data_IF_689165534091
#
_entry.id   IF_689165534091
#
_cell.length_a   1.000
_cell.length_b   1.000
_cell.length_c   1.000
_cell.angle_alpha   90.00
_cell.angle_beta   90.00
_cell.angle_gamma   90.00
#
_symmetry.space_group_name_H-M   'P 1'
#
loop_
_entity.id
_entity.type
_entity.pdbx_description
1 polymer ?
#
# COMPACT_ATOMS: atom_id res chain seq x y z
N UNK A 1 2.61 32.19 -7.91
CA UNK A 1 1.36 31.46 -7.64
C UNK A 1 0.14 31.96 -8.07
N UNK A 2 -0.73 31.36 -8.71
CA UNK A 2 -2.05 31.59 -9.39
C UNK A 2 -2.72 30.94 -8.32
N UNK A 3 -4.15 31.62 -8.05
CA UNK A 3 -5.39 31.74 -7.37
C UNK A 3 -5.49 30.20 -6.90
N UNK A 4 -5.94 29.44 -8.44
CA UNK A 4 -6.15 28.18 -8.60
C UNK A 4 -5.29 27.46 -8.14
N UNK A 5 -3.60 27.31 -8.07
CA UNK A 5 -3.06 27.04 -7.30
C UNK A 5 -3.23 27.00 -5.82
N UNK A 6 -3.35 27.80 -5.43
CA UNK A 6 -3.60 28.26 -3.90
C UNK A 6 -4.69 27.52 -3.85
N UNK A 7 -5.73 27.34 -4.56
CA UNK A 7 -7.01 26.88 -4.00
C UNK A 7 -6.55 25.39 -3.69
N UNK A 8 -5.80 24.71 -4.64
CA UNK A 8 -5.50 23.48 -4.73
C UNK A 8 -4.46 22.87 -3.82
N UNK A 9 -3.61 23.78 -3.14
CA UNK A 9 -2.72 23.79 -1.88
C UNK A 9 -3.23 23.66 -0.56
N UNK A 10 -4.41 24.32 -0.45
CA UNK A 10 -5.69 24.40 0.52
C UNK A 10 -6.17 23.72 0.66
N UNK A 11 -6.93 23.29 -0.35
CA UNK A 11 -7.84 21.65 -0.68
C UNK A 11 -7.14 20.48 -0.27
N UNK A 12 -5.42 20.25 -0.54
CA UNK A 12 -4.56 19.17 -0.63
C UNK A 12 -3.94 19.10 1.39
N UNK A 13 -3.87 20.59 1.92
CA UNK A 13 -3.54 20.42 3.33
C UNK A 13 -4.32 20.43 4.20
N UNK A 14 -6.31 20.51 3.60
CA UNK A 14 -7.46 20.31 4.41
C UNK A 14 -7.39 18.82 4.30
N UNK A 15 -7.26 17.88 3.37
CA UNK A 15 -7.30 16.46 3.08
C UNK A 15 -6.21 16.05 3.99
N UNK A 16 -4.82 16.32 3.80
CA UNK A 16 -4.04 15.93 5.04
C UNK A 16 -3.77 15.74 6.80
N UNK A 17 -4.75 17.47 6.49
CA UNK A 17 -4.86 17.55 8.38
C UNK A 17 -6.18 16.08 8.91
N UNK A 18 -7.08 16.07 7.59
CA UNK A 18 -8.07 15.21 7.98
C UNK A 18 -8.09 13.59 8.12
N UNK A 19 -7.14 13.50 7.44
CA UNK A 19 -5.76 12.04 7.33
C UNK A 19 -5.64 11.61 8.29
N UNK A 20 -4.77 13.01 9.18
CA UNK A 20 -4.08 12.59 10.50
C UNK A 20 -5.00 13.09 11.64
N UNK A 21 -5.66 13.57 11.40
CA UNK A 21 -6.91 13.78 12.51
C UNK A 21 -7.96 12.64 12.67
N UNK A 22 -8.04 11.62 12.02
CA UNK A 22 -8.86 10.51 11.69
C UNK A 22 -8.07 9.52 10.61
N UNK A 23 -7.25 8.87 11.17
CA UNK A 23 -6.17 7.93 10.84
C UNK A 23 -7.03 6.34 10.57
N UNK A 24 -7.32 6.45 9.05
CA UNK A 24 -8.05 4.76 8.39
C UNK A 24 -7.13 4.01 8.54
N UNK A 25 -7.21 2.77 9.69
CA UNK A 25 -6.67 1.51 9.84
C UNK A 25 -6.06 1.33 8.98
N UNK A 26 -5.26 0.77 8.46
CA UNK A 26 -4.80 -0.14 7.85
C UNK A 26 -5.61 -1.54 7.52
N UNK A 27 -5.78 -1.82 6.41
CA UNK A 27 -6.66 -3.29 6.30
C UNK A 27 -5.20 -4.12 5.50
N UNK A 28 -5.31 -5.29 6.02
CA UNK A 28 -4.87 -6.58 5.58
C UNK A 28 -5.71 -6.63 4.65
N UNK A 29 -4.91 -7.10 3.47
CA UNK A 29 -5.99 -7.36 2.58
C UNK A 29 -5.51 -9.06 2.24
N UNK A 30 -4.74 -9.81 3.24
CA UNK A 30 -4.77 -10.71 3.38
C UNK A 30 -5.62 -11.19 4.45
N UNK A 31 -5.85 -10.56 5.43
CA UNK A 31 -6.67 -10.50 6.93
C UNK A 31 -7.64 -11.64 6.67
N UNK A 32 -8.36 -12.48 5.64
CA UNK A 32 -8.94 -13.51 5.40
C UNK A 32 -8.02 -14.98 5.43
N UNK A 33 -6.86 -14.79 5.28
CA UNK A 33 -6.24 -16.09 4.72
C UNK A 33 -5.13 -16.22 6.16
N UNK A 34 -5.34 -17.75 6.56
CA UNK A 34 -4.44 -18.30 7.93
C UNK A 34 -3.10 -18.19 7.32
N UNK A 35 -2.16 -18.13 8.72
CA UNK A 35 -1.05 -18.22 8.86
C UNK A 35 0.37 -19.11 7.51
N UNK A 36 -0.97 -20.24 7.15
CA UNK A 36 0.05 -21.98 6.45
C UNK A 36 -0.58 -21.31 5.37
N UNK A 37 -1.43 -20.33 5.12
CA UNK A 37 -1.81 -19.68 3.51
C UNK A 37 -1.05 -19.07 3.42
N UNK A 38 -1.05 -17.92 3.89
CA UNK A 38 0.07 -16.35 3.38
C UNK A 38 1.42 -17.44 3.72
N UNK A 39 2.09 -18.39 4.65
CA UNK A 39 3.39 -19.35 4.37
C UNK A 39 3.80 -19.81 2.96
N UNK A 40 2.31 -20.59 2.96
CA UNK A 40 2.93 -21.02 1.60
C UNK A 40 2.33 -20.34 0.11
N UNK A 41 1.98 -19.06 0.31
CA UNK A 41 2.01 -18.29 -0.71
C UNK A 41 2.89 -17.31 -0.98
N UNK A 42 4.71 -17.12 0.29
CA UNK A 42 5.06 -16.32 0.19
C UNK A 42 6.19 -17.61 -0.65
N UNK A 43 6.39 -18.45 -0.21
CA UNK A 43 7.31 -19.72 -0.92
C UNK A 43 7.23 -20.09 -2.12
N UNK A 44 5.75 -20.08 -2.61
CA UNK A 44 5.77 -20.09 -4.27
C UNK A 44 6.44 -18.86 -4.91
N UNK A 45 6.03 -17.53 -3.93
CA UNK A 45 6.65 -16.26 -5.03
C UNK A 45 8.32 -16.31 -4.96
N UNK A 46 8.68 -17.10 -3.69
CA UNK A 46 10.31 -17.14 -3.98
C UNK A 46 10.79 -18.23 -5.02
N UNK A 47 10.07 -19.33 -4.73
CA UNK A 47 10.24 -20.43 -5.88
C UNK A 47 10.36 -19.66 -7.17
N UNK A 48 9.51 -18.71 -7.63
CA UNK A 48 9.24 -18.29 -8.75
C UNK A 48 10.10 -17.40 -9.24
N UNK A 49 10.67 -16.59 -8.14
CA UNK A 49 11.95 -14.97 -8.14
C UNK A 49 13.43 -16.49 -8.58
N UNK A 50 13.49 -17.73 -7.85
CA UNK A 50 14.66 -18.38 -8.00
C UNK A 50 15.02 -19.17 -9.55
N UNK A 51 13.57 -19.61 -9.89
CA UNK A 51 13.48 -19.99 -11.24
C UNK A 51 14.22 -18.82 -12.29
N UNK A 52 13.28 -17.44 -12.00
CA UNK A 52 13.32 -16.47 -13.36
C UNK A 52 14.53 -15.50 -12.96
N UNK A 53 15.61 -16.23 -11.99
CA UNK A 53 17.25 -15.56 -11.96
C UNK A 53 18.00 -16.39 -12.51
N UNK A 54 17.26 -18.04 -12.51
CA UNK A 54 18.25 -18.60 -13.12
C UNK A 54 18.35 -18.85 -15.09
N UNK A 55 17.21 -18.10 -15.29
CA UNK A 55 16.88 -18.25 -16.36
C UNK A 55 17.19 -16.62 -16.98
N UNK A 56 17.77 -15.79 -16.60
CA UNK A 56 19.22 -14.47 -17.02
C UNK A 56 20.24 -14.66 -17.25
#
# INVERSE_FOLDING_TARGET
MNELERMKQLSSARKLKEREETPVPFADPYSDMTPEEKSKMIIALMAARERDAERI
#
